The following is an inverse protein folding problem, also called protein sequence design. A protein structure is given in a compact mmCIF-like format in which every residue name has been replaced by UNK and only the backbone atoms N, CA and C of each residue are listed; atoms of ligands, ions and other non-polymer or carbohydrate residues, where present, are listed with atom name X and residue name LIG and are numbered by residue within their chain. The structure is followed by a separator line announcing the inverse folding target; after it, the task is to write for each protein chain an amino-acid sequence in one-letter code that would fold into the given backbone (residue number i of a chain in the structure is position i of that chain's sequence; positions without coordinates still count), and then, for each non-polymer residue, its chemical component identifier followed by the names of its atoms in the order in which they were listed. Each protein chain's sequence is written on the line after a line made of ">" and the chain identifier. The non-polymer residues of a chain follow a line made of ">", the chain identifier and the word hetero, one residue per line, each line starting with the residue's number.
data_IF_193628071368
#
_entry.id   IF_193628071368
#
_cell.length_a   1.000
_cell.length_b   1.000
_cell.length_c   1.000
_cell.angle_alpha   90.00
_cell.angle_beta   90.00
_cell.angle_gamma   90.00
#
_symmetry.space_group_name_H-M   'P 1'
#
loop_
_entity.id
_entity.type
_entity.pdbx_description
1 polymer ?
#
# COMPACT_ATOMS: atom_id res chain seq x y z
N UNK A 1 47.75 20.91 36.33
CA UNK A 1 47.16 19.26 35.85
C UNK A 1 47.98 18.47 36.08
N UNK A 2 48.02 17.41 37.06
CA UNK A 2 48.56 16.43 36.80
C UNK A 2 48.58 15.28 35.59
N UNK A 3 49.58 14.55 35.48
CA UNK A 3 49.16 13.38 34.37
C UNK A 3 48.62 12.39 35.31
N UNK A 4 48.10 12.34 36.02
CA UNK A 4 46.93 11.17 36.74
C UNK A 4 45.91 11.76 35.98
N UNK A 5 45.52 12.95 35.74
CA UNK A 5 44.40 13.99 35.03
C UNK A 5 43.79 13.64 33.50
N UNK A 6 45.39 13.58 33.35
CA UNK A 6 45.55 13.81 31.54
C UNK A 6 44.95 12.04 31.26
N UNK A 7 45.37 11.22 31.94
CA UNK A 7 45.20 9.75 31.87
C UNK A 7 43.25 9.88 32.12
N UNK A 8 43.14 10.41 32.81
CA UNK A 8 41.42 10.33 33.42
C UNK A 8 40.66 10.74 32.56
N UNK A 9 41.11 12.06 31.37
CA UNK A 9 40.29 12.69 30.43
C UNK A 9 40.35 11.65 29.44
N UNK A 10 42.30 11.46 28.71
CA UNK A 10 42.03 10.25 27.65
C UNK A 10 41.01 9.27 27.65
N UNK A 11 41.14 8.67 28.74
CA UNK A 11 40.10 7.42 29.16
C UNK A 11 38.62 7.58 29.04
N UNK A 12 38.10 8.87 29.36
CA UNK A 12 37.00 9.19 29.60
C UNK A 12 36.74 9.25 27.92
N UNK A 13 37.34 9.91 27.23
CA UNK A 13 36.86 10.25 25.20
C UNK A 13 37.28 9.08 24.83
N UNK A 14 38.03 7.94 25.19
CA UNK A 14 37.76 6.55 24.48
C UNK A 14 36.73 5.95 24.64
N UNK A 15 36.61 6.07 25.94
CA UNK A 15 35.09 5.50 26.26
C UNK A 15 33.58 6.04 26.17
N UNK A 16 34.17 7.22 25.81
CA UNK A 16 32.69 7.96 25.07
C UNK A 16 32.54 7.88 23.40
N UNK A 17 33.72 8.14 22.89
CA UNK A 17 33.82 7.43 21.49
C UNK A 17 33.58 6.19 21.19
N UNK A 18 33.24 5.22 21.90
CA UNK A 18 33.29 3.89 21.67
C UNK A 18 31.26 3.66 22.21
N UNK A 19 31.08 4.54 22.82
CA UNK A 19 29.79 4.35 23.03
C UNK A 19 28.94 5.29 21.95
N UNK A 20 29.35 6.14 21.52
CA UNK A 20 28.70 6.55 19.81
C UNK A 20 28.71 6.10 18.69
N UNK A 21 29.04 4.95 18.73
CA UNK A 21 29.52 3.96 17.38
C UNK A 21 28.41 3.03 17.22
N UNK A 22 27.67 2.99 18.23
CA UNK A 22 26.68 1.99 18.55
C UNK A 22 25.24 2.12 17.95
N UNK A 23 24.92 3.49 17.50
CA UNK A 23 23.72 3.86 17.54
C UNK A 23 23.13 3.94 15.81
N UNK A 24 24.09 3.41 15.13
CA UNK A 24 24.06 3.41 13.37
C UNK A 24 23.37 1.80 13.13
N UNK A 25 22.82 1.18 13.93
CA UNK A 25 21.86 -0.10 13.81
C UNK A 25 20.95 -0.09 13.09
N UNK A 26 20.66 -0.11 11.86
CA UNK A 26 19.78 -0.39 11.37
C UNK A 26 18.22 0.46 11.37
N UNK A 27 18.54 1.23 10.26
CA UNK A 27 17.31 1.91 9.87
C UNK A 27 16.67 1.11 8.53
N UNK A 28 15.69 -0.09 9.10
CA UNK A 28 15.05 -1.09 7.91
C UNK A 28 14.57 0.00 6.94
N UNK A 29 14.32 -0.11 5.70
CA UNK A 29 13.18 0.74 5.26
C UNK A 29 11.71 0.94 6.10
N UNK A 30 11.06 1.68 6.22
CA UNK A 30 10.31 2.14 6.78
C UNK A 30 9.12 1.24 6.63
N UNK A 31 8.71 0.79 4.86
CA UNK A 31 7.58 0.42 3.97
C UNK A 31 7.21 -0.78 4.61
N UNK A 32 6.24 -0.98 4.67
CA UNK A 32 5.41 -2.42 5.13
C UNK A 32 5.61 -3.04 4.05
N UNK A 33 5.58 -4.63 3.88
CA UNK A 33 5.63 -5.53 2.89
C UNK A 33 4.94 -5.35 1.88
N UNK A 34 3.32 -4.93 2.07
CA UNK A 34 2.37 -4.66 1.09
C UNK A 34 2.63 -3.30 0.60
N UNK A 35 2.94 -2.36 1.27
CA UNK A 35 3.71 -1.08 0.10
C UNK A 35 4.71 -1.27 -0.48
N UNK A 36 5.80 -2.03 -0.48
CA UNK A 36 6.77 -2.72 -0.86
C UNK A 36 6.32 -3.27 -2.18
N UNK A 37 4.73 -4.26 -1.91
CA UNK A 37 4.24 -4.65 -3.28
C UNK A 37 3.70 -3.91 -4.59
N UNK A 38 2.59 -2.87 -3.29
CA UNK A 38 2.25 -1.49 -3.92
C UNK A 38 3.20 -1.14 -5.09
N UNK A 39 4.56 -0.34 -3.99
CA UNK A 39 5.66 -0.33 -5.22
C UNK A 39 5.49 -0.72 -6.40
N UNK A 40 6.42 -2.20 -6.13
CA UNK A 40 6.69 -3.28 -7.46
C UNK A 40 5.52 -3.20 -8.35
N UNK A 41 4.14 -3.58 -8.05
CA UNK A 41 2.96 -3.08 -8.94
C UNK A 41 2.68 -2.28 -9.58
N UNK A 42 3.65 -1.11 -9.10
CA UNK A 42 3.10 0.58 -9.46
C UNK A 42 1.68 0.40 -9.84
N UNK A 43 0.59 0.29 -8.52
CA UNK A 43 -0.39 0.41 -8.16
C UNK A 43 -0.36 1.50 -7.78
N UNK A 44 0.19 2.57 -7.21
CA UNK A 44 0.25 4.09 -7.25
C UNK A 44 0.19 5.24 -8.08
N UNK A 45 0.39 4.30 -9.47
CA UNK A 45 0.65 5.28 -10.62
C UNK A 45 -1.10 5.46 -10.59
N UNK A 46 -1.79 4.61 -10.08
CA UNK A 46 -3.54 4.88 -10.94
C UNK A 46 -4.32 5.20 -9.12
N UNK A 47 -3.50 4.16 -8.12
CA UNK A 47 -4.88 4.72 -6.77
C UNK A 47 -3.86 5.32 -5.75
N UNK A 48 -4.22 6.40 -5.27
CA UNK A 48 -4.17 7.22 -4.04
C UNK A 48 -4.35 6.43 -2.71
N UNK A 49 -3.39 6.78 -1.60
CA UNK A 49 -3.69 6.27 -0.50
C UNK A 49 -2.88 6.97 0.48
N UNK A 50 -2.87 7.03 2.09
CA UNK A 50 -2.11 7.99 2.25
C UNK A 50 -0.52 7.86 2.66
N UNK A 51 -0.20 9.35 2.94
CA UNK A 51 0.87 9.62 2.32
C UNK A 51 1.19 8.83 0.69
N UNK A 52 0.57 8.92 -0.01
CA UNK A 52 1.18 8.32 -1.32
C UNK A 52 -0.05 9.29 -2.41
N UNK A 53 0.23 10.10 -3.04
CA UNK A 53 -0.91 10.91 -4.44
C UNK A 53 -0.67 9.81 -5.44
N UNK A 54 -1.56 9.78 -6.41
CA UNK A 54 -2.00 9.15 -7.59
C UNK A 54 -0.77 9.70 -8.79
N UNK A 55 0.19 9.17 -9.45
CA UNK A 55 0.67 9.93 -10.63
C UNK A 55 0.04 10.26 -11.57
N UNK A 56 -1.32 9.51 -12.06
CA UNK A 56 -2.19 9.99 -12.44
C UNK A 56 -3.45 11.13 -12.36
N UNK A 57 -4.18 11.61 -12.99
CA UNK A 57 -5.55 12.24 -12.90
C UNK A 57 -6.28 11.17 -11.49
N UNK A 58 -6.53 11.47 -10.23
CA UNK A 58 -7.31 10.74 -9.19
C UNK A 58 -8.44 10.26 -9.74
N UNK A 59 -8.94 11.04 -10.62
CA UNK A 59 -10.24 10.25 -11.63
C UNK A 59 -10.05 9.13 -12.00
N UNK A 60 -9.19 8.44 -12.05
CA UNK A 60 -8.76 7.09 -13.01
C UNK A 60 -8.98 6.18 -12.41
N UNK A 61 -8.61 6.00 -10.84
CA UNK A 61 -8.85 5.04 -10.07
C UNK A 61 -9.47 5.62 -8.91
N UNK A 62 -10.31 4.58 -7.96
CA UNK A 62 -10.50 4.82 -6.77
C UNK A 62 -9.56 4.91 -5.68
N UNK A 63 -9.41 5.66 -4.49
CA UNK A 63 -8.59 5.42 -3.53
C UNK A 63 -8.49 4.24 -3.02
N UNK A 64 -7.24 4.21 -2.42
CA UNK A 64 -7.67 2.96 -1.68
C UNK A 64 -8.22 2.45 -0.46
N UNK A 65 -8.67 4.00 0.68
CA UNK A 65 -9.15 4.12 1.18
C UNK A 65 -10.76 4.07 0.96
N UNK A 66 -11.21 4.32 -0.27
CA UNK A 66 -12.63 3.94 -0.96
C UNK A 66 -12.30 2.48 -1.12
N UNK A 67 -11.38 1.75 -1.69
CA UNK A 67 -12.14 0.15 -1.35
C UNK A 67 -11.82 -0.29 -0.01
N UNK A 68 -10.99 -0.01 0.89
CA UNK A 68 -11.37 -0.23 1.80
C UNK A 68 -12.33 -0.10 3.13
N UNK A 69 -12.89 1.27 2.74
CA UNK A 69 -14.35 1.26 2.78
C UNK A 69 -15.16 0.28 2.56
N UNK A 70 -15.73 -0.04 1.35
CA UNK A 70 -16.04 -0.62 0.52
C UNK A 70 -16.52 -1.83 1.14
N UNK A 71 -15.22 -2.77 1.64
CA UNK A 71 -15.21 -3.78 2.23
C UNK A 71 -15.58 -3.94 3.41
N UNK A 72 -15.00 -3.03 4.22
CA UNK A 72 -16.01 -2.52 5.91
C UNK A 72 -16.91 -2.93 6.07
N UNK A 73 -17.62 -2.46 4.99
CA UNK A 73 -19.41 -2.11 4.95
C UNK A 73 -20.01 -3.18 3.89
N UNK A 74 -19.09 -3.99 3.97
CA UNK A 74 -19.85 -5.47 2.72
C UNK A 74 -20.12 -5.07 1.48
N UNK A 75 -19.83 -4.29 1.02
CA UNK A 75 -20.36 -4.19 -0.82
C UNK A 75 -19.28 -4.81 -1.00
N UNK A 76 -18.07 -5.31 -0.79
CA UNK A 76 -17.35 -6.15 -1.77
C UNK A 76 -16.46 -7.04 -0.47
N UNK A 77 -15.74 -8.25 -1.00
CA UNK A 77 -14.98 -9.08 0.35
C UNK A 77 -13.88 -9.53 -0.14
N UNK A 78 -13.15 -10.17 0.40
CA UNK A 78 -11.98 -10.54 -0.42
C UNK A 78 -11.71 -11.23 -1.72
N UNK A 79 -12.63 -12.15 -2.05
CA UNK A 79 -12.47 -12.93 -3.12
C UNK A 79 -12.44 -11.81 -4.37
N UNK A 80 -13.83 -10.64 -4.13
CA UNK A 80 -13.52 -9.52 -5.29
C UNK A 80 -12.12 -8.53 -5.13
N UNK A 81 -11.60 -8.21 -4.00
CA UNK A 81 -10.25 -7.52 -4.14
C UNK A 81 -9.02 -8.57 -4.94
N UNK A 82 -9.29 -10.01 -4.42
CA UNK A 82 -8.20 -11.04 -5.74
C UNK A 82 -8.26 -10.87 -6.56
N UNK A 83 -10.03 -11.22 -7.38
CA UNK A 83 -10.39 -11.12 -8.75
C UNK A 83 -9.86 -9.92 -9.66
N UNK A 84 -10.47 -8.67 -8.67
CA UNK A 84 -9.71 -7.56 -9.26
C UNK A 84 -8.43 -6.99 -9.62
N UNK A 85 -7.19 -7.84 -8.64
CA UNK A 85 -5.83 -7.54 -9.04
C UNK A 85 -5.46 -8.89 -10.16
N UNK A 86 -6.08 -10.32 -9.76
CA UNK A 86 -5.72 -11.33 -10.76
C UNK A 86 -5.93 -11.14 -12.01
N UNK A 87 -7.26 -10.31 -12.47
CA UNK A 87 -8.37 -10.28 -13.59
C UNK A 87 -8.97 -8.83 -13.59
N UNK A 88 -8.28 -7.97 -13.74
CA UNK A 88 -8.91 -6.48 -13.58
C UNK A 88 -10.50 -6.84 -14.05
N UNK A 89 -10.32 -7.45 -15.85
CA UNK A 89 -11.34 -7.31 -16.65
C UNK A 89 -12.50 -8.12 -16.47
N UNK A 90 -12.32 -9.21 -15.67
CA UNK A 90 -13.82 -10.06 -15.08
C UNK A 90 -14.83 -8.97 -14.46
N UNK A 91 -14.26 -7.85 -14.05
CA UNK A 91 -15.22 -7.43 -13.34
C UNK A 91 -15.72 -6.19 -13.95
N UNK A 92 -15.23 -5.94 -15.26
CA UNK A 92 -15.85 -4.86 -16.45
C UNK A 92 -17.02 -5.20 -17.70
N UNK A 93 -17.57 -6.60 -16.84
CA UNK A 93 -18.30 -7.16 -17.43
C UNK A 93 -19.74 -6.23 -17.56
N UNK A 94 -20.81 -6.91 -18.87
CA UNK A 94 -21.95 -6.03 -18.65
C UNK A 94 -22.63 -7.01 -17.71
N UNK A 95 -23.76 -6.10 -16.85
CA UNK A 95 -24.84 -7.05 -16.42
C UNK A 95 -25.88 -7.56 -17.38
N UNK A 96 -26.42 -9.24 -17.08
CA UNK A 96 -26.96 -9.66 -17.35
C UNK A 96 -28.66 -8.79 -16.58
N UNK A 97 -29.48 -8.19 -17.29
CA UNK A 97 -30.44 -7.30 -16.77
C UNK A 97 -31.85 -8.24 -16.04
N UNK A 98 -31.61 -9.68 -15.93
CA UNK A 98 -31.94 -10.91 -15.68
C UNK A 98 -31.49 -11.49 -14.32
N UNK A 99 -30.37 -11.05 -13.60
CA UNK A 99 -30.06 -11.37 -12.50
C UNK A 99 -29.82 -10.29 -11.22
N UNK A 100 -30.87 -10.41 -10.31
CA UNK A 100 -30.60 -9.56 -8.64
C UNK A 100 -29.35 -9.70 -8.82
N UNK A 101 -28.86 -8.16 -8.20
CA UNK A 101 -27.18 -8.03 -7.92
C UNK A 101 -26.87 -9.11 -6.78
N UNK A 102 -26.27 -9.75 -7.15
CA UNK A 102 -25.38 -10.50 -6.09
C UNK A 102 -24.49 -9.75 -5.45
N UNK A 103 -23.59 -10.39 -4.62
CA UNK A 103 -22.47 -9.50 -3.91
C UNK A 103 -21.29 -9.53 -5.05
N UNK A 104 -20.80 -10.03 -6.29
CA UNK A 104 -20.24 -10.01 -7.33
C UNK A 104 -21.08 -9.87 -8.45
N UNK A 105 -21.95 -9.05 -8.52
CA UNK A 105 -22.93 -9.03 -10.20
C UNK A 105 -21.95 -7.91 -10.41
N UNK A 106 -21.60 -7.88 -11.62
CA UNK A 106 -20.60 -6.81 -12.59
C UNK A 106 -21.17 -5.47 -12.47
N UNK A 107 -20.37 -4.53 -12.18
CA UNK A 107 -21.58 -3.23 -12.27
C UNK A 107 -21.56 -2.95 -13.35
N UNK A 108 -22.99 -1.80 -13.72
CA UNK A 108 -23.43 -1.26 -15.18
C UNK A 108 -22.20 -1.01 -15.78
N UNK A 109 -22.21 -1.12 -17.39
CA UNK A 109 -20.91 -1.00 -18.00
C UNK A 109 -19.89 0.32 -17.44
N UNK A 110 -18.75 0.23 -17.11
CA UNK A 110 -18.50 1.44 -16.33
C UNK A 110 -16.68 1.10 -17.45
N UNK A 111 -16.79 2.38 -18.15
CA UNK A 111 -15.39 2.37 -19.76
C UNK A 111 -13.88 2.53 -18.53
N UNK A 112 -14.69 3.16 -17.19
CA UNK A 112 -12.92 3.49 -16.65
C UNK A 112 -12.41 1.50 -15.99
N UNK A 113 -13.60 0.59 -15.99
CA UNK A 113 -13.06 -0.93 -15.30
C UNK A 113 -12.12 -1.30 -16.35
N UNK A 114 -11.80 -0.36 -17.44
CA UNK A 114 -10.96 -1.46 -18.28
C UNK A 114 -9.31 -0.81 -18.60
N UNK A 115 -9.36 0.58 -17.38
CA UNK A 115 -7.74 0.73 -17.09
C UNK A 115 -6.73 0.21 -16.66
N UNK A 116 -7.43 -0.48 -15.73
CA UNK A 116 -6.20 -1.62 -15.00
C UNK A 116 -5.69 -2.40 -15.98
N UNK A 117 -4.62 -2.60 -16.00
CA UNK A 117 -3.27 -3.35 -16.83
C UNK A 117 -3.75 -4.58 -16.44
N UNK A 118 -3.71 -5.95 -16.89
CA UNK A 118 -3.67 -7.31 -16.84
C UNK A 118 -2.19 -7.81 -16.46
N UNK A 119 -2.35 -8.88 -15.86
CA UNK A 119 -0.72 -9.74 -16.25
C UNK A 119 -0.44 -9.74 -14.65
N UNK A 120 -1.22 -9.59 -13.32
CA UNK A 120 -0.57 -8.96 -11.92
C UNK A 120 -0.13 -10.41 -11.29
N UNK A 121 -0.85 -11.26 -11.80
CA UNK A 121 -0.46 -12.63 -11.49
C UNK A 121 0.15 -13.24 -12.03
N UNK A 122 1.16 -13.04 -13.27
CA UNK A 122 2.65 -12.92 -13.47
C UNK A 122 3.51 -12.36 -12.99
N UNK A 123 3.18 -11.09 -11.79
CA UNK A 123 4.30 -10.87 -11.31
C UNK A 123 4.33 -10.59 -9.61
N UNK A 124 3.09 -11.59 -9.11
CA UNK A 124 2.71 -11.76 -7.82
C UNK A 124 2.42 -12.64 -7.88
N UNK A 125 3.15 -13.92 -6.36
CA UNK A 125 2.66 -14.99 -5.92
C UNK A 125 1.58 -14.51 -5.54
N UNK A 126 0.16 -15.99 -5.08
CA UNK A 126 -0.72 -15.75 -4.35
C UNK A 126 -0.60 -15.06 -2.83
N UNK A 127 0.76 -15.25 -1.92
CA UNK A 127 0.90 -14.56 -1.11
C UNK A 127 1.19 -13.74 -1.20
N UNK A 128 1.72 -12.88 -2.10
CA UNK A 128 1.99 -11.33 -2.21
C UNK A 128 1.07 -10.75 -2.51
N UNK A 129 0.14 -11.19 -3.62
CA UNK A 129 -1.47 -10.59 -3.55
C UNK A 129 -2.34 -10.49 -2.28
N UNK A 130 -2.39 -11.53 -1.91
CA UNK A 130 -3.07 -11.33 0.01
C UNK A 130 -2.17 -10.05 0.84
N UNK A 131 -1.00 -10.25 0.93
CA UNK A 131 -0.11 -8.79 1.34
C UNK A 131 -0.91 -7.51 0.75
N UNK A 132 -0.67 -7.43 -0.53
CA UNK A 132 -1.33 -6.28 -1.05
C UNK A 132 -2.77 -6.00 -0.67
N UNK A 133 -3.53 -7.05 -0.68
CA UNK A 133 -4.46 -6.80 0.21
C UNK A 133 -4.74 -6.57 1.56
N UNK A 134 -4.15 -7.10 2.31
CA UNK A 134 -3.89 -6.80 3.85
C UNK A 134 -3.39 -5.59 3.98
N UNK A 135 -2.69 -4.85 3.51
CA UNK A 135 -2.10 -3.70 3.07
C UNK A 135 -3.20 -2.41 3.13
N UNK A 136 -3.79 -3.04 2.02
CA UNK A 136 -5.16 -1.69 1.23
C UNK A 136 -6.00 -2.16 2.38
N UNK A 137 -6.68 -3.18 2.99
CA UNK A 137 -7.58 -3.12 4.35
C UNK A 137 -6.88 -2.47 5.76
N UNK A 138 -5.69 -2.55 5.74
CA UNK A 138 -5.14 -2.13 7.61
C UNK A 138 -4.58 -0.75 6.85
N UNK A 139 -5.03 0.19 5.88
CA UNK A 139 -4.38 1.79 5.77
C UNK A 139 -4.97 2.53 6.54
N UNK A 140 -4.23 3.06 7.60
CA UNK A 140 -4.77 4.55 8.34
C UNK A 140 -5.83 5.79 7.64
N UNK A 141 -6.80 5.38 7.12
CA UNK A 141 -7.74 6.18 6.31
C UNK A 141 -8.31 6.95 6.87
N UNK A 142 -8.25 7.38 8.12
CA UNK A 142 -8.54 8.73 8.77
C UNK A 142 -8.42 9.88 8.19
N UNK A 143 -6.97 10.30 7.72
CA UNK A 143 -6.70 11.73 7.77
C UNK A 143 -6.67 11.54 6.26
N UNK A 144 -7.10 10.44 5.37
CA UNK A 144 -7.03 10.54 4.10
C UNK A 144 -8.32 11.25 3.16
N UNK A 145 -8.11 12.38 2.90
CA UNK A 145 -8.55 13.54 2.38
C UNK A 145 -8.73 13.23 0.56
N UNK A 146 -9.18 12.62 -0.40
CA UNK A 146 -9.07 12.51 -1.55
C UNK A 146 -9.23 14.15 -2.52
N UNK A 147 -8.30 13.99 -3.56
CA UNK A 147 -7.63 15.21 -3.87
C UNK A 147 -7.42 16.38 -2.95
N UNK A 148 -6.70 15.86 -1.94
CA UNK A 148 -6.07 17.62 -0.96
C UNK A 148 -4.32 16.82 -1.31
N UNK A 149 -3.89 18.10 -1.55
CA UNK A 149 -2.83 18.22 -1.50
C UNK A 149 -2.09 18.22 -0.79
N UNK A 150 -1.00 17.05 -0.65
CA UNK A 150 0.19 16.77 0.42
C UNK A 150 0.84 17.94 1.07
#
# INVERSE_FOLDING_TARGET
>A
MNKQQLVLLAALVLLLGLFLSLSACNAQPTTSPGEALIQKGKCFACHAYPGNQAVTDEKLAPSFCRTQRRYWNGEIDRAYLRESIVNPKAQAGPMPMDEAPGPHTPTPWNPHLRIMPEGYADIFTDEEIDQIIDFILNLDCSTFTPGAPN
#
